data_IF_746545861960
#
_entry.id   IF_746545861960
#
_cell.length_a   1.000
_cell.length_b   1.000
_cell.length_c   1.000
_cell.angle_alpha   90.00
_cell.angle_beta   90.00
_cell.angle_gamma   90.00
#
_symmetry.space_group_name_H-M   'P 1'
#
loop_
_entity.id
_entity.type
_entity.pdbx_description
1 polymer ?
#
# COMPACT_ATOMS: atom_id res chain seq x y z
N UNK A 1 24.86 7.95 9.17
CA UNK A 1 25.46 6.93 9.42
C UNK A 1 25.77 5.89 8.36
N UNK A 2 27.01 5.30 7.46
CA UNK A 2 27.47 4.58 6.55
C UNK A 2 25.96 3.32 6.66
N UNK A 3 25.59 3.41 5.24
CA UNK A 3 24.39 2.10 4.73
C UNK A 3 25.62 1.02 4.11
N UNK A 4 25.34 0.03 4.38
CA UNK A 4 26.06 -0.94 3.80
C UNK A 4 24.96 -1.62 3.48
N UNK A 5 25.29 -2.53 1.99
CA UNK A 5 24.49 -3.13 1.89
C UNK A 5 25.33 -4.48 0.21
N UNK A 6 25.26 -5.61 0.73
CA UNK A 6 25.38 -6.99 -0.56
C UNK A 6 24.16 -6.47 -1.46
N UNK A 7 24.84 -6.56 -2.72
CA UNK A 7 24.54 -6.82 -4.07
C UNK A 7 25.07 -7.72 -5.06
N UNK A 8 25.02 -8.83 -5.28
CA UNK A 8 25.23 -9.67 -6.46
C UNK A 8 26.87 -10.09 -5.78
N UNK A 9 26.80 -10.11 -4.36
CA UNK A 9 28.11 -10.56 -3.29
C UNK A 9 29.41 -9.31 -3.45
N UNK A 10 28.82 -8.33 -4.19
CA UNK A 10 29.07 -7.24 -3.68
C UNK A 10 28.96 -6.20 -2.34
N UNK A 11 30.33 -5.45 -1.88
CA UNK A 11 30.18 -4.95 -0.40
C UNK A 11 30.00 -3.38 -0.56
N UNK A 12 28.55 -2.79 -0.96
CA UNK A 12 28.65 -1.28 -1.24
C UNK A 12 28.20 -0.68 0.21
N UNK A 13 29.22 0.61 0.22
CA UNK A 13 29.05 1.33 1.67
C UNK A 13 28.60 2.46 0.52
N UNK A 14 27.40 2.66 0.88
CA UNK A 14 26.54 3.76 0.54
C UNK A 14 27.15 5.55 1.75
N UNK A 15 26.97 6.58 1.46
CA UNK A 15 27.37 7.99 2.13
C UNK A 15 26.22 8.74 1.34
N UNK A 16 25.43 9.43 2.06
CA UNK A 16 24.48 10.61 1.76
C UNK A 16 25.26 11.80 1.09
N UNK A 17 25.25 12.02 0.23
CA UNK A 17 25.53 13.32 -0.61
C UNK A 17 25.08 14.70 0.00
N UNK A 18 25.78 15.65 0.51
CA UNK A 18 25.04 16.92 1.04
C UNK A 18 24.14 17.42 0.01
N UNK A 19 23.30 18.43 0.11
CA UNK A 19 22.50 19.30 -0.74
C UNK A 19 22.31 18.29 -2.06
N UNK A 20 22.32 16.90 -2.07
CA UNK A 20 21.93 16.00 -3.37
C UNK A 20 20.52 15.13 -3.30
N UNK A 21 19.52 15.12 -4.04
CA UNK A 21 18.76 15.00 -4.18
C UNK A 21 17.81 14.16 -4.96
N UNK A 22 17.23 12.83 -4.55
CA UNK A 22 16.30 12.05 -5.79
C UNK A 22 15.18 12.37 -5.87
N UNK A 23 14.65 12.93 -6.81
CA UNK A 23 12.93 13.42 -6.73
C UNK A 23 12.51 12.62 -8.05
N UNK A 24 11.49 11.77 -7.50
CA UNK A 24 10.88 11.00 -8.16
C UNK A 24 9.26 11.49 -8.62
N UNK A 25 8.84 11.71 -9.68
CA UNK A 25 7.51 12.61 -9.62
C UNK A 25 6.78 10.78 -10.54
N UNK A 26 5.34 10.38 -9.91
CA UNK A 26 4.74 9.72 -10.55
C UNK A 26 3.20 10.87 -10.92
N UNK A 27 2.66 10.69 -11.84
CA UNK A 27 1.63 11.79 -12.17
C UNK A 27 0.97 10.80 -13.73
N UNK A 28 -0.48 10.79 -12.77
CA UNK A 28 -1.67 10.32 -13.39
C UNK A 28 -2.93 10.90 -13.65
N UNK A 29 -3.75 11.00 -14.49
CA UNK A 29 -5.18 11.50 -14.69
C UNK A 29 -5.52 13.07 -13.45
N UNK A 30 -4.30 13.73 -13.76
CA UNK A 30 -4.13 15.01 -13.13
C UNK A 30 -3.66 14.89 -11.43
N UNK A 31 -3.34 14.03 -10.77
CA UNK A 31 -3.00 13.90 -9.41
C UNK A 31 -1.33 13.40 -9.98
N UNK A 32 -0.60 14.18 -9.04
CA UNK A 32 0.78 14.13 -9.14
C UNK A 32 1.54 13.87 -8.07
N UNK A 33 2.00 12.90 -7.06
CA UNK A 33 2.97 12.47 -6.50
C UNK A 33 4.51 12.79 -7.00
N UNK A 34 5.01 13.55 -5.99
CA UNK A 34 6.28 13.87 -5.73
C UNK A 34 7.41 13.15 -4.55
N UNK A 35 7.87 12.87 -4.60
CA UNK A 35 9.64 12.30 -3.57
C UNK A 35 10.51 12.90 -3.70
N UNK A 36 11.36 13.73 -2.38
CA UNK A 36 12.15 13.80 -2.78
C UNK A 36 13.18 13.14 -1.89
N UNK A 37 14.17 12.51 -1.81
CA UNK A 37 14.87 11.58 -0.82
C UNK A 37 16.32 11.86 -1.03
N UNK A 38 17.39 11.77 0.34
CA UNK A 38 18.90 12.50 -0.25
C UNK A 38 19.44 11.17 -1.13
N UNK A 39 20.44 11.64 -2.41
CA UNK A 39 21.00 10.82 -2.56
C UNK A 39 22.75 10.24 -1.74
N UNK A 40 22.16 8.74 -2.26
CA UNK A 40 23.15 8.07 -1.76
C UNK A 40 24.13 7.62 -3.10
N UNK A 41 25.57 8.25 -2.46
CA UNK A 41 26.77 7.70 -3.42
C UNK A 41 26.91 6.50 -2.72
N UNK A 42 27.14 5.04 -3.53
CA UNK A 42 27.68 4.00 -3.76
C UNK A 42 28.78 3.67 -3.83
N UNK A 43 29.65 3.29 -3.13
CA UNK A 43 30.85 2.66 -3.66
C UNK A 43 31.31 0.92 -3.23
N UNK A 44 31.79 0.59 -4.02
CA UNK A 44 32.37 -1.32 -3.95
C UNK A 44 33.55 -0.94 -3.43
N UNK A 45 33.44 -1.18 -1.55
CA UNK A 45 33.99 -1.97 -0.54
C UNK A 45 35.02 -2.98 -1.06
N UNK A 46 34.09 -3.78 -1.22
CA UNK A 46 34.48 -5.57 -1.42
C UNK A 46 33.85 -6.08 -2.22
N UNK A 47 34.26 -7.20 -3.10
CA UNK A 47 33.06 -8.24 -4.18
C UNK A 47 33.80 -9.51 -3.30
N UNK A 48 32.97 -10.40 -3.12
CA UNK A 48 32.92 -11.48 -2.51
C UNK A 48 33.08 -12.41 -3.72
N UNK A 49 32.76 -12.22 -4.68
CA UNK A 49 32.20 -12.76 -6.21
C UNK A 49 30.85 -13.04 -6.67
N UNK A 50 30.34 -13.51 -7.36
CA UNK A 50 29.15 -13.50 -7.59
C UNK A 50 28.47 -14.38 -6.58
N UNK A 51 27.42 -13.97 -5.64
CA UNK A 51 26.94 -14.60 -4.93
C UNK A 51 24.77 -14.00 -4.83
N UNK A 52 24.20 -14.81 -4.62
CA UNK A 52 22.62 -14.31 -4.53
C UNK A 52 22.27 -13.06 -4.13
N UNK A 53 21.24 -12.38 -4.32
CA UNK A 53 20.92 -10.98 -3.54
C UNK A 53 20.36 -11.59 -2.29
N UNK A 54 21.37 -10.84 -0.94
CA UNK A 54 20.72 -10.68 -0.20
C UNK A 54 21.75 -11.94 0.61
N UNK A 55 22.87 -12.19 -0.07
CA UNK A 55 23.68 -12.94 0.91
C UNK A 55 24.53 -12.08 1.63
N UNK A 56 25.06 -12.69 2.97
CA UNK A 56 25.70 -11.71 4.15
C UNK A 56 27.23 -13.25 4.24
N UNK A 57 28.43 -12.12 4.60
CA UNK A 57 29.48 -13.06 5.36
C UNK A 57 29.18 -13.29 6.49
N UNK A 58 29.17 -15.18 6.38
CA UNK A 58 28.20 -15.87 7.48
C UNK A 58 27.61 -16.78 7.13
N UNK A 59 27.15 -17.12 5.98
CA UNK A 59 26.43 -18.01 5.32
C UNK A 59 27.17 -19.07 5.35
N UNK A 60 27.63 -19.73 5.58
CA UNK A 60 28.89 -20.95 5.06
C UNK A 60 30.17 -20.60 6.03
N UNK A 61 30.29 -20.18 7.16
CA UNK A 61 30.65 -20.77 8.43
C UNK A 61 30.41 -21.19 9.36
N UNK A 62 30.32 -22.95 8.71
CA UNK A 62 30.18 -23.80 10.02
C UNK A 62 31.39 -23.39 10.62
N UNK A 63 31.45 -22.74 11.94
CA UNK A 63 32.06 -22.97 12.88
C UNK A 63 32.53 -25.02 13.06
N UNK A 64 34.00 -24.69 12.74
CA UNK A 64 34.43 -26.22 12.64
C UNK A 64 34.10 -26.30 13.85
N UNK A 65 33.64 -27.36 14.38
CA UNK A 65 33.45 -28.47 15.60
C UNK A 65 34.40 -28.18 16.13
N UNK A 66 34.38 -27.34 17.04
CA UNK A 66 35.03 -27.27 18.20
C UNK A 66 35.43 -28.45 19.08
N UNK A 67 36.50 -29.49 18.88
CA UNK A 67 36.68 -30.80 19.74
C UNK A 67 35.68 -30.88 20.78
N UNK A 68 34.72 -31.88 20.85
CA UNK A 68 33.90 -32.50 21.97
C UNK A 68 34.65 -32.78 23.35
N UNK A 69 34.90 -31.54 24.29
CA UNK A 69 35.81 -32.36 25.44
C UNK A 69 35.35 -31.43 26.30
N UNK A 70 34.73 -31.39 27.46
CA UNK A 70 34.69 -30.76 28.63
C UNK A 70 33.14 -29.87 28.90
N UNK A 71 32.72 -30.15 29.90
CA UNK A 71 31.31 -29.73 30.15
C UNK A 71 31.13 -28.12 29.97
N UNK A 72 30.47 -27.82 29.05
CA UNK A 72 30.21 -26.03 28.79
C UNK A 72 29.93 -25.37 30.17
N UNK A 73 31.20 -24.71 30.31
CA UNK A 73 30.52 -24.19 32.04
C UNK A 73 28.93 -23.44 31.86
N UNK A 74 28.35 -23.83 33.13
CA UNK A 74 26.89 -22.57 33.35
C UNK A 74 26.66 -21.68 32.70
N UNK A 75 28.31 -20.93 32.87
CA UNK A 75 28.19 -19.57 32.55
C UNK A 75 28.34 -19.17 30.69
N UNK A 76 28.82 -20.15 29.78
CA UNK A 76 29.14 -20.59 28.47
C UNK A 76 27.38 -20.96 27.72
N UNK A 77 26.64 -21.36 28.63
CA UNK A 77 25.33 -22.07 28.02
C UNK A 77 24.24 -20.72 28.04
N UNK A 78 24.50 -20.33 29.54
CA UNK A 78 23.90 -19.10 29.67
C UNK A 78 24.26 -18.12 28.78
N UNK A 79 25.20 -17.70 28.23
CA UNK A 79 26.23 -16.45 27.45
C UNK A 79 25.16 -16.96 26.15
N UNK A 80 25.49 -18.30 25.37
CA UNK A 80 24.51 -18.49 24.14
C UNK A 80 23.43 -18.68 24.10
N UNK A 81 22.49 -18.78 25.35
CA UNK A 81 21.24 -18.69 25.03
C UNK A 81 20.82 -17.09 25.13
N UNK A 82 21.62 -16.35 25.65
CA UNK A 82 21.49 -14.64 25.17
C UNK A 82 21.85 -14.33 24.40
N UNK A 83 22.52 -14.97 23.36
CA UNK A 83 22.83 -14.33 22.02
C UNK A 83 21.79 -14.69 20.97
N UNK A 84 21.15 -16.08 21.58
CA UNK A 84 20.15 -16.78 20.44
C UNK A 84 19.15 -15.98 21.01
N UNK A 85 18.59 -15.04 22.02
CA UNK A 85 17.70 -14.44 22.09
C UNK A 85 17.79 -13.17 21.73
N UNK A 86 19.06 -12.64 21.66
CA UNK A 86 19.46 -11.13 21.48
C UNK A 86 19.21 -11.55 19.35
N UNK A 87 19.56 -12.34 18.73
CA UNK A 87 19.69 -12.82 17.99
C UNK A 87 18.11 -12.87 17.04
N UNK A 88 17.18 -13.30 17.84
CA UNK A 88 15.72 -13.96 17.31
C UNK A 88 14.84 -12.22 17.73
N UNK A 89 15.92 -11.42 18.63
CA UNK A 89 15.06 -10.20 19.09
C UNK A 89 15.12 -9.41 17.67
N UNK A 90 16.62 -9.32 17.38
CA UNK A 90 17.04 -8.43 16.09
C UNK A 90 16.47 -9.33 14.88
N UNK A 91 16.21 -10.17 14.23
CA UNK A 91 15.54 -10.62 13.58
C UNK A 91 14.12 -10.54 13.45
N UNK A 92 13.70 -10.52 14.21
CA UNK A 92 12.08 -9.84 14.48
C UNK A 92 11.63 -8.73 14.29
N UNK A 93 12.68 -7.92 14.61
CA UNK A 93 12.88 -6.58 14.35
C UNK A 93 12.85 -5.94 12.76
N UNK A 94 14.03 -6.93 12.05
CA UNK A 94 14.21 -6.96 10.89
C UNK A 94 13.17 -7.46 9.83
N UNK A 95 11.87 -8.16 9.96
CA UNK A 95 11.01 -8.73 10.03
C UNK A 95 9.67 -7.98 9.83
N UNK A 96 9.79 -7.33 11.32
CA UNK A 96 8.61 -6.40 11.27
C UNK A 96 9.05 -4.89 9.80
N UNK A 97 10.53 -4.63 10.25
CA UNK A 97 10.78 -3.91 9.02
C UNK A 97 9.87 -4.21 7.66
N UNK A 98 10.69 -5.33 7.21
CA UNK A 98 10.22 -5.63 6.36
C UNK A 98 8.49 -5.63 5.76
N UNK A 99 8.20 -6.35 6.68
CA UNK A 99 6.27 -6.07 6.87
C UNK A 99 6.22 -4.66 6.51
N UNK A 100 6.33 -3.95 7.50
CA UNK A 100 6.00 -2.48 7.41
C UNK A 100 6.04 -2.10 5.63
N UNK A 101 7.42 -2.34 5.00
CA UNK A 101 8.22 -1.61 3.89
C UNK A 101 6.49 -2.07 2.83
N UNK A 102 6.58 -3.82 2.79
CA UNK A 102 5.76 -4.60 1.96
C UNK A 102 4.68 -4.15 1.62
N UNK A 103 3.93 -3.22 3.54
CA UNK A 103 2.93 -3.69 3.34
C UNK A 103 2.64 -1.81 2.68
N UNK A 104 3.70 -1.00 2.56
CA UNK A 104 3.66 0.68 2.51
C UNK A 104 3.70 0.67 1.16
N UNK A 105 4.98 -0.36 0.52
CA UNK A 105 4.47 -0.49 -1.26
C UNK A 105 2.98 -1.11 -1.65
N UNK A 106 2.13 -1.96 -0.68
CA UNK A 106 0.94 -2.55 -1.00
C UNK A 106 0.05 -1.29 -1.47
N UNK A 107 0.31 0.08 -0.44
CA UNK A 107 -0.98 0.43 -0.23
C UNK A 107 -0.42 1.80 -1.63
N UNK A 108 0.76 2.11 -1.72
CA UNK A 108 1.19 2.55 -2.98
C UNK A 108 0.50 2.15 -4.50
N UNK A 109 0.60 1.40 -4.72
CA UNK A 109 0.36 0.30 -5.74
C UNK A 109 -1.16 0.24 -5.77
N UNK A 110 -2.09 -0.20 -4.65
CA UNK A 110 -3.49 0.39 -4.37
C UNK A 110 -4.16 1.54 -4.86
N UNK A 111 -3.11 2.71 -4.25
CA UNK A 111 -4.11 3.94 -4.17
C UNK A 111 -3.08 4.59 -5.88
N UNK A 112 -2.33 4.12 -6.59
CA UNK A 112 -1.83 4.17 -8.28
C UNK A 112 -2.60 3.80 -8.66
N UNK A 113 -3.46 2.70 -8.73
CA UNK A 113 -4.20 1.75 -8.87
C UNK A 113 -5.32 2.34 -9.09
N UNK A 114 -6.08 2.95 -8.08
CA UNK A 114 -7.28 3.54 -8.44
C UNK A 114 -7.10 5.30 -8.94
N UNK A 115 -6.17 5.68 -8.84
CA UNK A 115 -6.15 6.95 -10.09
C UNK A 115 -5.57 6.74 -11.10
N UNK A 116 -5.49 5.57 -11.92
CA UNK A 116 -5.02 5.32 -12.66
C UNK A 116 -6.42 4.90 -13.58
N UNK A 117 -6.80 3.90 -12.97
CA UNK A 117 -8.94 3.37 -13.59
C UNK A 117 -9.53 5.04 -13.15
N UNK A 118 -9.45 5.73 -12.59
CA UNK A 118 -10.26 7.08 -12.84
C UNK A 118 -11.13 6.20 -11.87
N UNK A 119 -11.49 5.84 -10.93
CA UNK A 119 -12.88 5.78 -9.80
C UNK A 119 -13.04 6.92 -8.92
N UNK A 120 -14.85 6.56 -9.08
CA UNK A 120 -14.87 7.53 -8.70
C UNK A 120 -16.74 7.16 -7.92
N UNK A 121 -15.87 6.11 -7.43
CA UNK A 121 -17.31 5.73 -6.10
C UNK A 121 -16.77 4.75 -5.10
N UNK A 122 -17.11 4.63 -3.78
CA UNK A 122 -16.87 4.29 -2.55
C UNK A 122 -17.72 2.96 -2.50
N UNK A 123 -17.39 1.86 -2.13
CA UNK A 123 -18.38 0.81 -1.69
C UNK A 123 -17.63 0.33 -0.52
N UNK A 124 -18.57 0.13 0.40
CA UNK A 124 -18.12 -0.88 1.34
C UNK A 124 -19.21 -2.17 1.73
N UNK A 125 -18.49 -3.41 1.90
CA UNK A 125 -19.21 -4.17 2.58
C UNK A 125 -18.79 -4.90 3.89
N UNK A 126 -20.03 -4.94 4.49
CA UNK A 126 -19.91 -5.37 5.75
C UNK A 126 -20.95 -6.84 5.95
N UNK A 127 -20.44 -7.07 7.38
CA UNK A 127 -21.32 -8.43 8.03
C UNK A 127 -22.45 -7.25 8.86
N UNK A 128 -23.24 -8.14 9.29
CA UNK A 128 -24.37 -7.85 10.14
C UNK A 128 -24.05 -9.03 11.68
N UNK A 129 -23.60 -10.19 11.59
CA UNK A 129 -23.14 -10.90 12.40
C UNK A 129 -21.79 -10.93 12.08
N UNK A 130 -21.02 -10.80 13.46
CA UNK A 130 -19.75 -10.68 13.44
C UNK A 130 -18.94 -11.83 12.83
N UNK A 131 -17.76 -11.95 11.82
CA UNK A 131 -17.34 -12.51 11.07
C UNK A 131 -15.99 -12.13 10.91
N UNK A 132 -14.67 -12.71 11.91
CA UNK A 132 -13.66 -12.61 11.84
C UNK A 132 -12.31 -13.21 11.03
N UNK A 133 -12.78 -14.02 10.56
CA UNK A 133 -12.56 -14.97 9.48
C UNK A 133 -12.31 -14.51 8.26
N UNK A 134 -11.22 -13.76 8.22
CA UNK A 134 -10.28 -13.38 6.44
C UNK A 134 -10.25 -14.03 5.77
N UNK A 135 -10.16 -15.28 5.19
CA UNK A 135 -9.73 -16.25 4.35
C UNK A 135 -11.67 -16.18 4.40
N UNK A 136 -12.38 -16.40 4.90
CA UNK A 136 -13.89 -16.63 4.73
C UNK A 136 -13.99 -15.67 3.72
N UNK A 137 -13.78 -14.24 4.17
CA UNK A 137 -14.23 -12.93 3.81
C UNK A 137 -13.70 -12.72 2.64
N UNK A 138 -12.10 -12.97 2.31
CA UNK A 138 -11.91 -13.45 0.91
C UNK A 138 -12.39 -14.51 -0.15
N UNK A 139 -12.86 -15.38 0.32
CA UNK A 139 -13.85 -16.06 -0.25
C UNK A 139 -15.43 -15.50 -1.30
N UNK A 140 -16.04 -15.33 0.29
CA UNK A 140 -17.01 -14.68 -0.09
C UNK A 140 -16.84 -13.07 -0.75
N UNK A 141 -16.12 -12.38 -1.02
CA UNK A 141 -15.54 -11.35 -1.75
C UNK A 141 -15.41 -11.72 -3.03
N UNK A 142 -14.50 -13.09 -3.36
CA UNK A 142 -14.50 -13.49 -4.60
C UNK A 142 -15.29 -13.22 -5.31
N UNK A 143 -16.65 -14.28 -4.81
CA UNK A 143 -17.99 -14.62 -5.15
C UNK A 143 -18.38 -13.47 -5.54
N UNK A 144 -18.68 -12.55 -4.58
CA UNK A 144 -19.19 -11.23 -4.86
C UNK A 144 -18.46 -10.46 -5.93
N UNK A 145 -17.62 -10.29 -6.29
CA UNK A 145 -16.77 -9.69 -7.46
C UNK A 145 -17.48 -11.03 -8.71
N UNK A 146 -17.00 -11.69 -8.81
CA UNK A 146 -17.78 -12.46 -9.65
C UNK A 146 -19.40 -12.55 -9.97
N UNK A 147 -20.18 -12.48 -8.93
CA UNK A 147 -21.87 -12.22 -9.31
C UNK A 147 -21.76 -10.55 -9.83
N UNK A 148 -21.23 -9.95 -9.51
CA UNK A 148 -21.00 -8.39 -9.68
C UNK A 148 -20.54 -8.40 -11.11
N UNK A 149 -18.92 -8.38 -11.49
CA UNK A 149 -18.55 -8.87 -12.99
C UNK A 149 -19.96 -9.08 -14.24
N UNK A 150 -20.63 -10.33 -13.62
CA UNK A 150 -21.90 -10.87 -14.36
C UNK A 150 -22.91 -10.22 -14.69
N UNK A 151 -23.33 -9.97 -13.74
CA UNK A 151 -24.40 -8.60 -13.40
C UNK A 151 -24.19 -7.26 -14.31
N UNK A 152 -22.89 -7.14 -14.56
CA UNK A 152 -22.91 -5.92 -15.34
C UNK A 152 -22.02 -5.92 -16.48
N UNK A 153 -22.39 -7.06 -17.18
CA UNK A 153 -21.75 -7.48 -18.16
C UNK A 153 -20.31 -7.53 -18.51
N UNK A 154 -19.43 -7.92 -17.50
CA UNK A 154 -17.77 -7.95 -16.94
C UNK A 154 -17.46 -6.38 -16.81
N UNK A 155 -17.63 -5.82 -17.07
CA UNK A 155 -17.22 -4.03 -17.21
C UNK A 155 -16.77 -3.76 -15.29
N UNK A 156 -16.95 -4.75 -14.50
CA UNK A 156 -16.63 -4.41 -13.01
C UNK A 156 -15.34 -4.24 -13.04
N UNK A 157 -14.59 -2.88 -12.78
CA UNK A 157 -13.91 -2.59 -11.89
C UNK A 157 -13.64 -2.13 -10.82
N UNK A 158 -12.65 -2.79 -9.74
CA UNK A 158 -11.85 -2.61 -7.92
C UNK A 158 -10.58 -2.39 -7.95
N UNK A 159 -10.59 -1.50 -6.91
CA UNK A 159 -9.40 -2.01 -5.65
C UNK A 159 -9.80 -2.09 -4.36
N UNK A 160 -9.62 -3.29 -3.61
CA UNK A 160 -9.98 -3.34 -2.41
C UNK A 160 -8.96 -3.55 -1.67
N UNK A 161 -9.53 -2.86 -0.08
CA UNK A 161 -8.67 -3.17 0.87
C UNK A 161 -9.60 -4.19 2.01
N UNK A 162 -8.98 -4.96 2.50
CA UNK A 162 -9.56 -5.77 3.95
C UNK A 162 -8.99 -4.95 5.37
N UNK A 163 -10.26 -5.04 5.98
CA UNK A 163 -10.23 -4.57 7.30
C UNK A 163 -10.67 -5.04 8.36
N UNK A 164 -10.33 -5.55 9.58
CA UNK A 164 -11.17 -5.85 10.91
C UNK A 164 -11.31 -4.84 11.21
N UNK A 165 -12.64 -4.47 11.74
CA UNK A 165 -13.56 -3.14 12.38
C UNK A 165 -13.18 -3.41 14.26
N UNK A 166 -13.02 -2.40 14.57
CA UNK A 166 -12.88 -2.78 16.25
C UNK A 166 -13.83 -3.57 17.11
N UNK A 167 -15.08 -4.12 16.31
CA UNK A 167 -16.05 -5.19 16.90
C UNK A 167 -15.64 -6.77 16.68
N UNK A 168 -14.29 -6.54 16.09
CA UNK A 168 -13.65 -7.90 15.43
C UNK A 168 -14.51 -8.18 13.90
N UNK A 169 -15.16 -8.34 13.26
CA UNK A 169 -15.74 -8.08 12.13
C UNK A 169 -15.34 -7.78 11.12
N UNK A 170 -14.73 -8.58 10.08
CA UNK A 170 -14.13 -8.20 8.55
C UNK A 170 -14.79 -6.74 8.24
N UNK A 171 -14.08 -6.10 7.23
CA UNK A 171 -15.15 -5.34 6.12
C UNK A 171 -14.31 -5.25 4.87
N UNK A 172 -14.60 -5.07 3.98
CA UNK A 172 -14.11 -4.63 2.84
C UNK A 172 -14.44 -3.72 2.50
N UNK A 173 -13.34 -2.84 2.13
CA UNK A 173 -14.03 -0.85 1.46
C UNK A 173 -13.06 -0.85 -0.28
N UNK A 174 -13.79 -0.98 -0.99
CA UNK A 174 -13.51 -0.98 -2.20
C UNK A 174 -14.22 0.57 -2.87
N UNK A 175 -12.70 0.92 -3.89
CA UNK A 175 -13.32 2.44 -5.18
C UNK A 175 -13.63 1.27 -6.45
N UNK A 176 -14.17 1.68 -7.17
CA UNK A 176 -14.97 1.29 -8.39
C UNK A 176 -15.35 2.18 -9.29
N UNK A 177 -15.79 2.27 -10.06
CA UNK A 177 -16.30 3.24 -11.44
C UNK A 177 -18.57 3.53 -10.55
N UNK A 178 -18.69 4.22 -10.68
CA UNK A 178 -20.42 4.22 -10.25
C UNK A 178 -20.87 3.98 -11.15
N UNK A 179 -21.82 3.13 -10.93
CA UNK A 179 -22.48 2.42 -11.53
C UNK A 179 -24.23 3.33 -12.21
N UNK A 180 -24.55 2.29 -13.75
CA UNK A 180 -25.64 3.19 -13.72
C UNK A 180 -26.78 3.36 -12.72
N UNK A 181 -28.20 4.59 -12.87
CA UNK A 181 -28.60 4.50 -12.07
C UNK A 181 -29.65 3.06 -11.69
N UNK A 182 -29.76 2.26 -12.87
CA UNK A 182 -30.56 1.47 -12.94
C UNK A 182 -29.77 0.38 -13.63
N UNK A 183 -29.74 -0.90 -13.13
CA UNK A 183 -29.41 -2.13 -13.79
C UNK A 183 -30.23 -3.16 -13.94
N UNK A 184 -30.30 -3.81 -14.79
CA UNK A 184 -31.24 -5.34 -15.04
C UNK A 184 -30.40 -6.29 -14.02
N UNK A 185 -31.09 -6.73 -13.27
CA UNK A 185 -30.63 -8.08 -12.49
C UNK A 185 -31.90 -9.18 -12.45
N UNK A 186 -31.35 -10.50 -12.98
CA UNK A 186 -33.08 -11.42 -13.30
C UNK A 186 -33.47 -10.58 -14.01
N UNK A 187 -33.40 -9.69 -15.66
CA UNK A 187 -34.12 -9.26 -16.65
C UNK A 187 -35.66 -8.08 -15.72
N UNK A 188 -35.09 -7.88 -14.78
CA UNK A 188 -35.97 -6.74 -13.30
C UNK A 188 -34.93 -5.85 -13.34
N UNK A 189 -35.71 -4.47 -13.99
CA UNK A 189 -35.04 -3.25 -13.17
C UNK A 189 -34.67 -2.59 -11.69
N UNK A 190 -33.39 -2.32 -11.27
CA UNK A 190 -33.37 -2.57 -9.92
C UNK A 190 -32.12 -1.51 -9.56
N UNK A 191 -32.55 -0.26 -8.41
CA UNK A 191 -31.31 0.40 -8.62
C UNK A 191 -30.16 -0.33 -8.49
N UNK A 192 -28.79 0.48 -8.75
CA UNK A 192 -27.65 -0.18 -8.90
C UNK A 192 -27.03 -0.04 -7.51
N UNK A 193 -27.46 0.88 -6.73
CA UNK A 193 -27.14 1.00 -5.31
C UNK A 193 -27.95 -1.09 -4.60
N UNK A 194 -29.04 -1.33 -4.97
CA UNK A 194 -29.40 -2.23 -4.11
C UNK A 194 -28.67 -3.66 -4.93
N UNK A 195 -28.06 -3.96 -6.28
CA UNK A 195 -27.55 -4.86 -6.73
C UNK A 195 -26.09 -5.19 -5.52
N UNK A 196 -25.47 -4.50 -5.06
CA UNK A 196 -24.65 -4.54 -4.21
C UNK A 196 -24.67 -5.36 -3.03
N UNK A 197 -25.85 -4.62 -2.71
CA UNK A 197 -26.71 -5.80 -1.28
C UNK A 197 -26.93 -6.80 -1.64
N UNK A 198 -27.83 -7.47 -2.58
CA UNK A 198 -28.66 -7.99 -2.84
C UNK A 198 -27.88 -9.33 -3.23
N UNK A 199 -26.75 -9.12 -4.28
CA UNK A 199 -25.33 -10.31 -4.31
C UNK A 199 -24.76 -10.38 -2.99
N UNK A 200 -24.64 -9.53 -2.18
CA UNK A 200 -23.81 -9.77 -0.76
C UNK A 200 -24.68 -10.90 0.00
N UNK A 201 -25.77 -10.27 0.12
CA UNK A 201 -26.72 -11.55 0.86
C UNK A 201 -26.91 -12.55 0.47
N UNK A 202 -26.97 -13.01 -1.12
CA UNK A 202 -27.29 -14.05 -1.64
C UNK A 202 -25.98 -15.24 -1.09
N UNK A 203 -24.88 -14.50 -0.54
CA UNK A 203 -23.33 -15.45 -0.83
C UNK A 203 -23.90 -15.49 0.71
N UNK A 204 -23.64 -14.32 1.67
CA UNK A 204 -23.89 -14.56 2.90
C UNK A 204 -24.48 -15.11 4.18
N UNK A 205 -26.01 -15.39 3.46
CA UNK A 205 -27.27 -15.10 4.27
C UNK A 205 -28.21 -13.60 4.18
N UNK A 206 -29.50 -14.12 4.06
CA UNK A 206 -30.59 -13.09 4.07
C UNK A 206 -30.31 -12.30 5.43
N UNK A 207 -30.39 -10.95 4.83
CA UNK A 207 -30.32 -10.16 6.25
C UNK A 207 -29.16 -9.96 7.21
N UNK A 208 -27.49 -10.74 6.53
CA UNK A 208 -26.60 -10.94 7.16
C UNK A 208 -25.38 -9.59 7.09
N UNK A 209 -26.00 -8.56 6.32
CA UNK A 209 -25.15 -7.98 5.95
C UNK A 209 -25.28 -6.84 5.08
N UNK A 210 -24.48 -5.07 4.49
CA UNK A 210 -24.54 -4.77 3.67
C UNK A 210 -24.13 -4.00 2.90
N UNK A 211 -24.33 -3.85 1.19
CA UNK A 211 -23.59 -2.96 0.70
C UNK A 211 -23.40 -1.71 0.37
N UNK A 212 -22.75 -0.54 1.36
CA UNK A 212 -22.76 0.89 1.15
C UNK A 212 -22.33 0.95 -0.12
N UNK A 213 -22.97 2.26 -0.78
CA UNK A 213 -22.55 3.19 -2.40
C UNK A 213 -22.44 4.50 -1.26
N UNK A 214 -21.70 5.42 -1.64
CA UNK A 214 -21.38 6.77 -1.89
C UNK A 214 -20.38 7.27 -0.31
N UNK A 215 -19.96 6.36 0.52
CA UNK A 215 -19.39 6.30 1.64
C UNK A 215 -20.10 7.14 2.66
N UNK A 216 -19.62 7.56 3.82
CA UNK A 216 -20.32 8.76 4.49
C UNK A 216 -19.37 10.01 4.91
N UNK A 217 -19.95 10.98 5.24
CA UNK A 217 -18.87 12.00 5.89
C UNK A 217 -18.48 11.71 7.22
N UNK A 218 -17.86 12.39 7.97
CA UNK A 218 -17.29 12.33 9.52
C UNK A 218 -18.14 12.49 10.29
N UNK A 219 -19.86 12.93 9.64
CA UNK A 219 -20.87 12.41 11.28
C UNK A 219 -21.66 11.59 10.16
N UNK A 220 -21.31 10.88 9.72
CA UNK A 220 -21.94 9.84 9.63
C UNK A 220 -23.08 10.04 7.91
N UNK A 221 -23.08 11.19 7.73
CA UNK A 221 -24.03 11.44 6.97
C UNK A 221 -23.74 11.16 5.28
N UNK A 222 -25.03 10.64 4.16
CA UNK A 222 -24.71 10.46 3.37
C UNK A 222 -24.15 11.66 2.52
N UNK A 223 -22.73 11.45 2.08
CA UNK A 223 -21.92 12.63 1.11
C UNK A 223 -22.23 12.93 -0.32
N UNK A 224 -22.73 14.13 0.08
CA UNK A 224 -23.39 15.13 -1.21
C UNK A 224 -22.61 15.65 -2.17
N UNK A 225 -21.33 15.36 -2.07
CA UNK A 225 -20.35 15.97 -3.25
C UNK A 225 -19.43 14.83 -3.48
N UNK A 226 -18.73 14.98 -4.92
CA UNK A 226 -17.43 14.14 -5.51
C UNK A 226 -16.33 14.01 -4.83
N UNK A 227 -15.94 13.12 -4.18
CA UNK A 227 -14.67 12.98 -3.82
C UNK A 227 -13.46 13.17 -4.95
N UNK A 228 -12.46 13.91 -4.67
CA UNK A 228 -11.74 13.64 -5.47
C UNK A 228 -10.52 13.00 -6.02
N UNK A 229 -9.63 12.49 -6.78
CA UNK A 229 -10.01 11.13 -7.14
C UNK A 229 -8.70 10.79 -6.00
N UNK A 230 -7.52 11.62 -5.63
CA UNK A 230 -6.84 10.91 -4.80
C UNK A 230 -7.03 11.35 -3.78
N UNK A 231 -7.76 11.83 -3.31
CA UNK A 231 -8.52 11.72 -1.93
C UNK A 231 -9.06 10.18 -1.65
N UNK A 232 -10.01 9.86 -2.54
CA UNK A 232 -10.55 8.31 -2.28
C UNK A 232 -9.75 7.81 -2.84
N UNK A 233 -8.41 7.27 -3.74
CA UNK A 233 -7.27 6.91 -3.60
C UNK A 233 -6.86 6.46 -1.92
N UNK A 234 -6.78 8.07 -1.34
CA UNK A 234 -6.44 7.44 -0.28
C UNK A 234 -6.97 7.09 1.03
N UNK A 235 -8.45 7.10 1.14
CA UNK A 235 -9.15 6.61 1.90
C UNK A 235 -9.25 5.05 1.39
N UNK A 236 -9.16 4.52 0.65
CA UNK A 236 -9.18 3.07 0.57
C UNK A 236 -7.66 2.39 0.70
N UNK A 237 -6.68 3.50 0.24
CA UNK A 237 -5.22 2.63 0.45
C UNK A 237 -4.88 3.26 2.40
N UNK A 238 -5.57 4.03 3.00
CA UNK A 238 -5.88 3.88 4.35
C UNK A 238 -5.71 2.83 5.09
N UNK A 239 -6.91 1.58 4.80
CA UNK A 239 -7.07 0.49 5.37
C UNK A 239 -6.03 -0.73 5.03
N UNK A 240 -5.37 -0.41 4.14
CA UNK A 240 -4.05 -1.67 3.89
C UNK A 240 -3.53 -1.63 4.63
N UNK A 241 -3.03 -0.45 5.53
CA UNK A 241 -2.27 -0.26 6.76
C UNK A 241 -2.48 -0.77 7.75
N UNK A 242 -3.75 -0.69 7.93
CA UNK A 242 -4.73 -0.57 9.03
C UNK A 242 -4.36 -2.10 9.86
N UNK A 243 -4.65 -2.79 8.38
CA UNK A 243 -4.83 -4.64 8.37
C UNK A 243 -3.43 -5.35 8.54
N UNK A 244 -2.46 -4.88 8.29
CA UNK A 244 -1.13 -5.16 7.58
C UNK A 244 0.12 -6.43 8.53
N UNK A 245 -0.74 -6.12 9.50
CA UNK A 245 0.11 -7.28 10.70
C UNK A 245 -0.76 -8.53 11.05
N UNK A 246 -2.36 -7.86 10.66
CA UNK A 246 -2.98 -9.57 10.76
C UNK A 246 -2.97 -10.16 9.49
N UNK A 247 -2.19 -9.98 8.54
CA UNK A 247 -2.15 -10.08 7.18
C UNK A 247 -0.38 -11.67 7.16
N UNK A 248 -1.08 -12.75 6.56
CA UNK A 248 -0.28 -13.75 6.88
C UNK A 248 0.45 -13.37 5.54
N UNK A 249 2.06 -14.06 6.35
CA UNK A 249 3.25 -13.64 5.07
C UNK A 249 2.91 -14.07 3.73
N UNK A 250 3.18 -13.42 2.27
CA UNK A 250 3.25 -13.89 1.24
C UNK A 250 1.66 -13.98 0.91
N UNK A 251 0.88 -13.69 1.49
CA UNK A 251 -0.28 -12.72 0.96
C UNK A 251 -1.02 -11.60 0.62
N UNK A 252 -1.44 -11.43 -0.89
CA UNK A 252 -2.30 -9.75 -0.85
C UNK A 252 -2.70 -9.71 0.47
N UNK A 253 -2.44 -8.14 0.43
CA UNK A 253 -2.77 -7.30 0.98
C UNK A 253 -4.13 -6.39 0.47
N UNK A 254 -4.52 -6.54 -0.73
CA UNK A 254 -5.52 -6.15 -1.35
C UNK A 254 -6.08 -6.68 -2.55
N UNK A 255 -6.76 -7.08 -3.02
CA UNK A 255 -7.56 -7.19 -4.00
C UNK A 255 -7.36 -6.27 -5.35
N UNK A 256 -7.61 -6.42 -6.26
CA UNK A 256 -8.02 -5.74 -7.26
C UNK A 256 -7.94 -6.12 -8.69
N UNK A 257 -8.93 -5.19 -9.86
CA UNK A 257 -8.73 -5.50 -11.59
C UNK A 257 -7.58 -5.88 -11.75
N UNK A 258 -7.09 -7.04 -12.77
CA UNK A 258 -5.89 -7.06 -13.63
C UNK A 258 -5.92 -6.17 -14.62
N UNK A 259 -5.05 -5.45 -14.94
CA UNK A 259 -4.94 -4.84 -16.24
C UNK A 259 -5.12 -3.40 -16.15
N UNK A 260 -4.81 -2.63 -14.67
CA UNK A 260 -4.10 -1.58 -14.18
C UNK A 260 -3.16 -0.75 -15.12
N UNK A 261 -3.72 0.52 -15.61
CA UNK A 261 -2.24 0.91 -16.27
C UNK A 261 -1.05 0.76 -15.28
N UNK A 262 0.17 0.69 -16.04
CA UNK A 262 1.53 0.47 -15.53
C UNK A 262 1.66 2.26 -16.11
N UNK A 263 2.23 3.07 -14.97
CA UNK A 263 2.50 4.85 -15.48
C UNK A 263 3.85 4.66 -15.00
N UNK A 264 4.99 5.22 -15.15
CA UNK A 264 6.11 5.35 -15.07
C UNK A 264 6.69 6.30 -14.36
N UNK A 265 7.80 6.20 -13.66
CA UNK A 265 8.05 7.03 -12.52
C UNK A 265 9.15 7.76 -13.10
N UNK A 266 9.22 9.08 -13.30
CA UNK A 266 10.35 10.28 -13.64
C UNK A 266 11.11 10.41 -12.23
N UNK A 267 12.56 9.86 -12.89
CA UNK A 267 13.57 10.18 -11.74
C UNK A 267 14.84 11.57 -12.10
N UNK A 268 14.94 12.41 -11.18
CA UNK A 268 15.84 13.55 -11.71
C UNK A 268 16.61 13.36 -10.46
N UNK A 269 18.28 13.82 -10.64
CA UNK A 269 18.94 14.11 -9.50
C UNK A 269 18.87 15.63 -9.59
N UNK A 270 18.97 16.09 -8.90
CA UNK A 270 19.54 17.78 -8.47
C UNK A 270 20.11 18.02 -7.34
N UNK A 271 21.40 19.13 -7.15
CA UNK A 271 22.16 19.22 -6.40
C UNK A 271 21.58 21.27 -6.29
N UNK A 272 21.08 20.67 -5.35
CA UNK A 272 20.03 21.93 -4.26
C UNK A 272 20.09 21.71 -3.05
N UNK A 273 20.12 22.92 -2.22
CA UNK A 273 19.64 22.95 -0.81
C UNK A 273 18.37 22.35 -0.16
N UNK A 274 18.16 22.13 0.64
CA UNK A 274 16.85 22.03 0.99
C UNK A 274 15.64 22.77 0.96
N UNK A 275 15.93 24.05 1.10
CA UNK A 275 14.95 25.45 1.03
C UNK A 275 14.48 25.56 -0.85
N UNK A 276 15.57 25.11 -1.91
CA UNK A 276 15.70 25.27 -3.20
C UNK A 276 14.75 23.61 -3.54
N UNK A 277 14.98 22.92 -2.33
CA UNK A 277 14.37 21.57 -2.94
C UNK A 277 12.31 21.77 -2.57
N UNK A 278 12.16 22.29 -1.68
CA UNK A 278 11.05 22.59 -1.56
C UNK A 278 10.58 23.39 -2.63
N UNK A 279 11.02 24.68 -3.19
CA UNK A 279 10.52 25.56 -4.48
C UNK A 279 10.55 23.94 -5.82
N UNK A 280 11.24 23.56 -5.59
CA UNK A 280 10.93 22.43 -7.28
C UNK A 280 10.34 21.36 -7.39
N UNK A 281 10.00 21.10 -5.92
CA UNK A 281 8.96 19.68 -5.57
C UNK A 281 6.90 20.45 -5.39
N UNK A 282 7.27 21.72 -5.08
CA UNK A 282 5.99 22.24 -5.26
C UNK A 282 5.43 23.45 -6.15
N UNK A 283 5.37 22.32 -7.02
CA UNK A 283 5.16 22.62 -8.65
C UNK A 283 3.72 22.98 -8.04
N UNK A 284 2.97 23.98 -8.51
CA UNK A 284 1.55 24.22 -7.78
C UNK A 284 1.03 25.36 -9.18
N UNK A 285 0.06 25.09 -9.57
CA UNK A 285 -0.65 26.14 -10.25
C UNK A 285 -1.99 26.50 -9.91
N UNK A 286 -2.67 27.79 -10.08
CA UNK A 286 -3.57 28.01 -9.38
C UNK A 286 -4.92 27.55 -8.98
N UNK A 287 -5.13 26.49 -10.17
CA UNK A 287 -6.49 25.84 -9.59
C UNK A 287 -5.81 24.69 -9.28
N UNK A 288 -4.88 24.07 -9.13
CA UNK A 288 -4.52 23.27 -8.47
C UNK A 288 -4.77 23.17 -7.24
N UNK A 289 -5.56 21.42 -6.20
CA UNK A 289 -5.87 21.40 -5.02
C UNK A 289 -4.38 20.42 -4.48
N UNK A 290 -4.00 21.01 -3.09
CA UNK A 290 -2.81 20.36 -2.61
C UNK A 290 -3.37 19.80 -1.70
N UNK A 291 -3.05 18.79 -1.82
CA UNK A 291 -3.44 17.49 -1.04
C UNK A 291 -2.68 17.21 0.53
N UNK A 292 -1.16 17.12 0.27
CA UNK A 292 -0.63 16.99 1.37
C UNK A 292 1.03 17.78 0.58
N UNK A 293 1.55 18.38 1.65
CA UNK A 293 3.11 18.84 1.52
C UNK A 293 3.23 17.98 2.98
N UNK A 294 4.64 17.32 2.94
CA UNK A 294 5.00 16.92 3.91
C UNK A 294 6.74 16.81 3.93
N UNK A 295 7.39 17.94 4.96
CA UNK A 295 8.65 17.34 5.12
C UNK A 295 8.62 16.01 6.28
N UNK A 296 9.99 15.00 5.94
CA UNK A 296 10.11 14.25 7.21
C UNK A 296 10.64 15.45 8.36
N UNK A 297 10.71 14.60 9.88
CA UNK A 297 10.75 15.22 10.81
C UNK A 297 12.12 16.07 10.94
N UNK A 298 13.14 15.26 10.23
CA UNK A 298 14.59 15.72 10.02
C UNK A 298 14.77 16.76 8.22
N UNK A 299 13.93 17.00 7.88
CA UNK A 299 14.21 17.59 6.87
C UNK A 299 15.02 16.85 5.86
N UNK A 300 14.90 15.63 6.25
CA UNK A 300 15.96 14.51 5.39
C UNK A 300 14.71 13.87 3.99
N UNK A 301 13.41 13.73 3.88
CA UNK A 301 12.69 13.86 3.05
C UNK A 301 11.56 14.77 2.61
N UNK A 302 10.94 14.66 1.43
CA UNK A 302 9.81 15.85 0.98
C UNK A 302 8.98 14.85 0.33
N UNK A 303 7.59 15.34 0.45
CA UNK A 303 6.39 14.32 0.10
C UNK A 303 5.42 15.15 -0.51
N UNK A 304 5.21 15.28 -1.77
CA UNK A 304 3.97 16.44 -2.16
C UNK A 304 3.29 15.49 -3.14
N UNK A 305 1.97 16.15 -2.68
CA UNK A 305 0.39 15.22 -3.58
C UNK A 305 -0.40 16.74 -4.10
N UNK A 306 -0.83 17.08 -4.93
CA UNK A 306 -1.24 17.78 -5.77
C UNK A 306 -2.60 16.91 -6.51
N UNK A 307 -3.78 17.25 -6.71
CA UNK A 307 -4.70 17.25 -8.02
C UNK A 307 -4.72 18.22 -8.81
N UNK A 308 -4.53 18.50 -10.13
CA UNK A 308 -5.19 19.33 -10.80
C UNK A 308 -5.90 19.96 -10.81
N UNK A 309 -6.84 21.13 -10.72
CA UNK A 309 -8.20 21.17 -10.99
C UNK A 309 -8.71 20.91 -12.11
N UNK A 310 -9.83 21.09 -12.52
CA UNK A 310 -10.62 20.75 -13.57
C UNK A 310 -10.41 21.77 -14.82
N UNK A 311 -10.07 21.84 -15.48
CA UNK A 311 -10.60 22.81 -16.56
C UNK A 311 -11.63 23.44 -16.96
N UNK A 312 -11.99 24.48 -16.82
CA UNK A 312 -13.34 25.57 -17.22
C UNK A 312 -14.05 24.31 -18.07
N UNK A 313 -15.46 24.01 -17.92
CA UNK A 313 -16.24 23.50 -19.04
C UNK A 313 -15.75 24.96 -20.12
N UNK A 314 -15.46 24.02 -21.36
CA UNK A 314 -15.79 24.71 -22.85
C UNK A 314 -17.15 25.52 -22.92
N UNK A 315 -16.67 26.43 -22.89
CA UNK A 315 -18.39 27.24 -23.05
C UNK A 315 -18.67 26.88 -24.64
N UNK A 316 -19.02 26.08 -24.72
CA UNK A 316 -20.02 25.93 -26.17
C UNK A 316 -21.60 26.35 -26.34
#
# INVERSE_FOLDING_TARGET
MPMERYVNGLLLRGEVIPDKWVIRTWECNGVMERSAVPYVGWEVVYDHGFKQDGWVPGEGLEYGVLPTSSRLDSREVELAAKRKIADAEEQAERDAQVLRKSASRSKTTARRGIIAERFNELMTLTYRRSQPDRALCKKHFKEWVRRMKRALGGEFRYVAAFERQERGSMHVHLACHRLSRHVLYGGVPIKSFELGTRIWRSIIGDDNGLCFVGGKDRFGRPRRGHMSLARMAAYVSKYILKDYEDVPSGENRFSRSIGAPKVEIETVVVDCSFADLIGLVYDYRERDSVLALRPGRFNDRLWFCKEAGQPPPLVH
#
